data_IF_610560757149
#
_entry.id   IF_610560757149
#
_cell.length_a   1.000
_cell.length_b   1.000
_cell.length_c   1.000
_cell.angle_alpha   90.00
_cell.angle_beta   90.00
_cell.angle_gamma   90.00
#
_symmetry.space_group_name_H-M   'P 1'
#
loop_
_entity.id
_entity.type
_entity.pdbx_description
1 polymer ?
#
# COMPACT_ATOMS: atom_id res chain seq x y z
N UNK A 1 -27.57 15.31 8.80
CA UNK A 1 -26.55 15.20 8.05
C UNK A 1 -27.16 14.44 6.67
N UNK A 2 -26.63 14.76 6.15
CA UNK A 2 -26.76 14.21 4.97
C UNK A 2 -25.05 13.37 4.83
N UNK A 3 -25.54 12.36 4.12
CA UNK A 3 -23.90 11.69 4.49
C UNK A 3 -23.57 11.94 3.00
N UNK A 4 -22.46 12.63 3.20
CA UNK A 4 -21.67 12.47 1.77
C UNK A 4 -21.25 11.36 1.52
N UNK A 5 -21.97 10.57 -0.07
CA UNK A 5 -21.19 9.28 -0.41
C UNK A 5 -19.90 9.41 -0.52
N UNK A 6 -19.33 9.21 0.07
CA UNK A 6 -17.86 9.13 -0.32
C UNK A 6 -17.89 8.32 -1.80
N UNK A 7 -17.41 9.29 -2.94
CA UNK A 7 -17.51 8.55 -3.89
C UNK A 7 -15.84 7.60 -4.53
N UNK A 8 -17.18 6.51 -3.89
CA UNK A 8 -15.56 4.97 -4.71
C UNK A 8 -14.74 5.50 -6.04
N UNK A 9 -13.58 6.38 -5.80
CA UNK A 9 -12.44 6.48 -6.57
C UNK A 9 -12.21 5.05 -6.62
N UNK A 10 -12.16 3.96 -6.42
CA UNK A 10 -11.64 2.60 -6.68
C UNK A 10 -12.29 2.37 -7.81
N UNK A 11 -13.86 2.61 -7.56
CA UNK A 11 -14.17 2.04 -9.06
C UNK A 11 -14.43 3.17 -10.12
N UNK A 12 -13.76 4.47 -9.90
CA UNK A 12 -13.81 5.19 -10.98
C UNK A 12 -12.19 4.92 -11.79
N UNK A 13 -11.12 4.41 -10.93
CA UNK A 13 -10.28 4.28 -11.58
C UNK A 13 -10.13 3.14 -11.99
N UNK A 14 -10.86 1.46 -11.28
CA UNK A 14 -10.97 0.33 -11.73
C UNK A 14 -11.32 0.56 -13.82
N UNK A 15 -12.87 1.63 -13.49
CA UNK A 15 -13.26 1.61 -14.36
C UNK A 15 -12.55 1.87 -16.04
N UNK A 16 -12.01 3.29 -15.46
CA UNK A 16 -11.29 3.87 -16.39
C UNK A 16 -9.41 2.91 -17.32
N UNK A 17 -9.38 1.88 -15.79
CA UNK A 17 -8.70 0.93 -15.97
C UNK A 17 -9.36 -0.39 -16.61
N UNK A 18 -10.70 -0.83 -17.02
CA UNK A 18 -10.79 -1.70 -17.81
C UNK A 18 -10.96 -0.86 -19.34
N UNK A 19 -11.67 0.50 -19.08
CA UNK A 19 -11.39 0.75 -20.47
C UNK A 19 -10.74 0.87 -21.30
N UNK A 20 -9.39 1.49 -20.48
CA UNK A 20 -7.97 1.20 -21.08
C UNK A 20 -7.34 0.09 -21.34
N UNK A 21 -7.50 -1.05 -20.91
CA UNK A 21 -7.58 -2.52 -20.94
C UNK A 21 -8.44 -2.72 -21.67
N UNK A 22 -9.26 -2.30 -22.28
CA UNK A 22 -9.95 -2.37 -23.74
C UNK A 22 -9.44 -1.98 -24.71
N UNK A 23 -8.56 -0.72 -24.50
CA UNK A 23 -7.90 -0.24 -25.62
C UNK A 23 -6.21 -0.84 -25.79
N UNK A 24 -6.12 -1.79 -25.60
CA UNK A 24 -4.65 -2.69 -25.47
C UNK A 24 -3.66 -2.90 -26.59
N UNK A 25 -2.60 -2.71 -26.75
CA UNK A 25 -1.71 -2.38 -27.59
C UNK A 25 -1.82 -3.25 -28.81
N UNK A 26 -2.71 -4.42 -28.77
CA UNK A 26 -2.37 -5.60 -29.97
C UNK A 26 -4.05 -4.51 -30.65
N UNK A 27 -4.62 -3.88 -30.35
CA UNK A 27 -5.38 -2.94 -31.52
C UNK A 27 -4.76 -1.62 -32.29
N UNK A 28 -3.90 -1.49 -31.58
CA UNK A 28 -2.51 -0.56 -32.47
C UNK A 28 -2.43 -0.80 -33.91
N UNK A 29 -2.44 -1.61 -34.21
CA UNK A 29 -2.50 -2.62 -35.32
C UNK A 29 -3.09 -2.13 -36.68
N UNK A 30 -4.36 -1.87 -36.62
CA UNK A 30 -5.32 -1.49 -37.80
C UNK A 30 -6.42 -0.76 -37.47
N UNK A 31 -6.88 0.57 -37.19
CA UNK A 31 -7.69 1.45 -37.45
C UNK A 31 -8.60 1.64 -35.74
N UNK A 32 -7.77 2.91 -35.78
CA UNK A 32 -8.00 3.97 -34.69
C UNK A 32 -9.17 4.61 -35.89
N UNK A 33 -10.52 4.60 -35.16
CA UNK A 33 -11.51 5.39 -35.51
C UNK A 33 -11.47 6.74 -34.93
N UNK A 34 -11.80 7.90 -35.39
CA UNK A 34 -11.81 8.92 -34.50
C UNK A 34 -12.66 9.25 -33.44
N UNK A 35 -13.49 8.88 -33.57
CA UNK A 35 -14.67 8.35 -32.25
C UNK A 35 -14.37 7.65 -31.13
N UNK A 36 -13.59 6.87 -31.48
CA UNK A 36 -13.26 6.13 -30.03
C UNK A 36 -11.86 7.00 -29.42
N UNK A 37 -10.89 7.77 -30.10
CA UNK A 37 -9.95 8.67 -29.51
C UNK A 37 -11.06 9.61 -28.91
N UNK A 38 -11.89 10.50 -29.34
CA UNK A 38 -13.10 11.24 -28.96
C UNK A 38 -13.37 10.87 -27.68
N UNK A 39 -14.13 9.79 -27.85
CA UNK A 39 -14.67 9.10 -26.50
C UNK A 39 -13.66 8.70 -25.27
N UNK A 40 -12.82 8.46 -25.39
CA UNK A 40 -11.25 8.23 -24.72
C UNK A 40 -10.95 9.49 -23.84
N UNK A 41 -10.60 10.63 -24.83
CA UNK A 41 -10.61 12.37 -24.16
C UNK A 41 -11.73 12.93 -23.27
N UNK A 42 -12.68 12.00 -23.51
CA UNK A 42 -14.20 12.64 -23.03
C UNK A 42 -13.64 12.12 -21.82
N UNK A 43 -13.53 10.53 -21.03
CA UNK A 43 -13.61 9.84 -20.23
C UNK A 43 -12.71 10.89 -20.02
N UNK A 44 -11.25 10.88 -19.97
CA UNK A 44 -10.11 11.67 -19.64
C UNK A 44 -11.17 13.26 -18.41
N UNK A 45 -11.72 13.96 -19.52
CA UNK A 45 -11.60 15.17 -19.25
C UNK A 45 -12.62 14.92 -18.45
N UNK A 46 -13.92 13.93 -17.86
CA UNK A 46 -14.72 13.70 -16.97
C UNK A 46 -13.87 13.38 -16.18
N UNK A 47 -13.00 12.64 -16.11
CA UNK A 47 -12.17 12.03 -14.56
C UNK A 47 -11.90 13.48 -14.25
N UNK A 48 -10.85 14.19 -15.23
CA UNK A 48 -10.36 15.54 -14.42
C UNK A 48 -10.95 16.28 -13.86
N UNK A 49 -12.47 16.94 -14.43
CA UNK A 49 -13.17 17.48 -14.21
C UNK A 49 -13.56 17.09 -12.49
N UNK A 50 -13.69 15.50 -12.10
CA UNK A 50 -14.30 14.96 -11.02
C UNK A 50 -13.28 15.32 -9.97
N UNK A 51 -12.02 15.02 -10.31
CA UNK A 51 -11.32 14.97 -9.43
C UNK A 51 -11.15 16.40 -9.03
N UNK A 52 -10.98 17.66 -10.01
CA UNK A 52 -11.14 18.79 -9.84
C UNK A 52 -11.67 19.59 -9.00
N UNK A 53 -13.17 19.21 -9.11
CA UNK A 53 -14.37 19.20 -8.02
C UNK A 53 -14.30 18.91 -6.69
N UNK A 54 -13.87 17.70 -6.48
CA UNK A 54 -13.27 17.05 -5.30
C UNK A 54 -12.00 17.64 -4.36
N UNK A 55 -11.12 18.34 -5.08
CA UNK A 55 -10.17 18.67 -4.75
C UNK A 55 -10.50 20.39 -4.11
N UNK A 56 -11.43 20.84 -5.40
CA UNK A 56 -11.55 22.70 -4.46
C UNK A 56 -12.85 22.05 -3.44
N UNK A 57 -13.65 21.38 -3.05
CA UNK A 57 -14.59 20.87 -2.15
C UNK A 57 -13.75 20.64 -1.05
N UNK A 58 -12.71 20.01 -1.11
CA UNK A 58 -11.16 19.20 0.24
C UNK A 58 -11.11 20.90 0.44
N UNK A 59 -10.66 21.71 -0.30
CA UNK A 59 -9.81 22.94 -0.42
C UNK A 59 -10.59 24.05 0.48
N UNK A 60 -12.40 23.96 0.17
CA UNK A 60 -13.44 24.85 0.70
C UNK A 60 -13.26 24.13 1.79
N UNK A 61 -13.26 22.81 2.73
CA UNK A 61 -13.41 22.27 3.47
C UNK A 61 -12.16 22.77 5.24
N UNK A 62 -11.01 22.70 4.34
CA UNK A 62 -9.60 23.11 5.03
C UNK A 62 -9.53 24.91 4.91
N UNK A 63 -10.20 25.94 4.07
CA UNK A 63 -10.25 27.15 4.51
C UNK A 63 -11.61 27.40 5.28
N UNK A 64 -12.79 26.38 5.35
CA UNK A 64 -13.31 26.68 6.74
C UNK A 64 -12.85 26.26 8.01
N UNK A 65 -12.30 25.27 8.09
CA UNK A 65 -11.72 24.67 9.66
C UNK A 65 -10.52 25.80 9.90
N UNK A 66 -9.80 26.37 8.94
CA UNK A 66 -8.86 27.60 9.27
C UNK A 66 -9.11 28.86 9.66
N UNK A 67 -10.59 29.32 9.16
CA UNK A 67 -11.12 30.15 9.83
C UNK A 67 -11.49 29.79 11.16
N UNK A 68 -12.24 28.68 11.88
CA UNK A 68 -12.25 28.02 12.91
C UNK A 68 -11.23 28.03 13.75
N UNK A 69 -10.14 28.07 13.34
CA UNK A 69 -8.84 28.17 14.27
C UNK A 69 -8.24 29.75 14.18
N UNK A 70 -8.64 30.31 13.24
CA UNK A 70 -8.75 31.63 13.83
C UNK A 70 -9.46 32.71 14.66
N UNK A 71 -10.71 32.20 15.13
CA UNK A 71 -12.10 32.00 15.77
C UNK A 71 -11.61 31.77 17.28
N UNK A 72 -10.57 30.46 17.64
CA UNK A 72 -9.65 30.55 18.62
C UNK A 72 -8.91 31.24 18.99
N UNK A 73 -9.82 31.35 20.60
CA UNK A 73 -9.17 32.95 21.00
C UNK A 73 -8.12 32.46 22.33
N UNK A 74 -6.50 32.36 21.88
CA UNK A 74 -5.96 31.46 22.91
C UNK A 74 -5.42 32.23 24.37
N UNK A 75 -6.22 33.70 24.36
CA UNK A 75 -6.43 34.76 25.70
C UNK A 75 -7.31 33.94 26.51
N UNK A 76 -8.52 33.38 25.82
CA UNK A 76 -9.65 33.36 26.82
C UNK A 76 -8.82 32.21 27.92
N UNK A 77 -9.18 32.26 29.16
CA UNK A 77 -9.28 31.12 30.07
C UNK A 77 -10.38 30.06 29.49
N UNK A 78 -10.31 29.07 28.57
CA UNK A 78 -11.19 28.05 28.44
C UNK A 78 -10.55 27.01 29.36
N UNK A 79 -11.94 26.24 29.99
CA UNK A 79 -11.73 24.89 30.57
C UNK A 79 -10.80 24.02 29.87
N UNK A 80 -9.82 23.40 30.57
CA UNK A 80 -8.78 22.25 29.86
C UNK A 80 -9.53 21.09 29.58
N UNK A 81 -10.76 20.98 29.32
CA UNK A 81 -11.56 19.80 28.98
C UNK A 81 -12.12 20.38 27.31
N UNK A 82 -12.54 21.70 26.92
CA UNK A 82 -13.06 22.37 26.14
C UNK A 82 -11.31 22.29 24.89
N UNK A 83 -10.59 22.67 25.43
CA UNK A 83 -9.41 22.88 24.46
C UNK A 83 -8.90 21.23 23.95
N UNK A 84 -9.29 20.47 25.09
CA UNK A 84 -8.71 18.91 24.28
C UNK A 84 -9.76 18.90 23.74
N UNK A 85 -11.30 18.85 23.59
CA UNK A 85 -12.03 18.31 23.07
C UNK A 85 -11.87 19.33 21.31
N UNK A 86 -11.56 20.06 21.60
CA UNK A 86 -11.39 21.20 20.05
C UNK A 86 -10.21 20.53 19.24
N UNK A 87 -9.26 20.67 20.55
CA UNK A 87 -7.99 19.56 19.59
C UNK A 87 -8.01 18.21 19.26
N UNK A 88 -9.21 17.52 19.54
CA UNK A 88 -9.42 15.89 19.32
C UNK A 88 -10.58 16.05 18.08
N UNK A 89 -10.78 17.23 18.17
CA UNK A 89 -11.92 17.45 16.91
C UNK A 89 -11.15 17.85 15.48
N UNK A 90 -10.48 18.66 15.71
CA UNK A 90 -9.28 19.31 14.74
C UNK A 90 -8.42 17.80 13.97
N UNK A 91 -7.88 16.71 14.83
CA UNK A 91 -7.35 15.94 14.32
C UNK A 91 -7.82 14.73 13.50
N UNK A 92 -9.12 14.34 13.96
CA UNK A 92 -10.05 13.39 13.73
C UNK A 92 -10.73 14.27 12.04
N UNK A 93 -10.56 15.35 12.11
CA UNK A 93 -10.95 16.32 10.91
C UNK A 93 -9.72 16.21 10.25
N UNK A 94 -8.44 16.43 10.25
CA UNK A 94 -7.41 16.14 9.42
C UNK A 94 -7.12 14.73 8.78
N UNK A 95 -7.14 13.90 9.86
CA UNK A 95 -6.98 12.30 9.74
C UNK A 95 -8.36 12.39 8.56
N UNK A 96 -9.38 12.78 8.10
CA UNK A 96 -10.61 12.02 7.60
C UNK A 96 -9.77 12.77 6.21
N UNK A 97 -9.44 14.07 5.88
CA UNK A 97 -8.92 14.62 4.86
C UNK A 97 -7.84 13.81 4.18
N UNK A 98 -6.59 13.35 5.23
CA UNK A 98 -5.67 12.18 4.95
C UNK A 98 -6.34 11.28 4.38
N UNK A 99 -7.33 10.42 5.00
CA UNK A 99 -7.37 9.09 4.39
C UNK A 99 -8.46 9.26 2.84
N UNK A 100 -9.01 10.21 2.77
CA UNK A 100 -9.49 10.55 1.65
C UNK A 100 -8.58 10.95 0.24
N UNK A 101 -7.69 11.38 0.85
CA UNK A 101 -6.75 11.89 -0.44
C UNK A 101 -5.64 10.16 -0.39
N UNK A 102 -5.22 9.79 0.82
CA UNK A 102 -4.72 8.36 0.42
C UNK A 102 -5.64 7.23 -0.37
N UNK A 103 -6.96 7.41 -0.56
CA UNK A 103 -7.50 7.18 -1.75
C UNK A 103 -7.33 7.23 -2.66
N UNK A 104 -7.44 8.49 -3.39
CA UNK A 104 -7.04 8.67 -4.14
C UNK A 104 -5.38 8.92 -5.14
N UNK A 105 -5.05 8.98 -4.02
CA UNK A 105 -2.98 8.60 -4.43
C UNK A 105 -2.29 7.12 -4.44
N UNK A 106 -3.24 6.53 -3.18
CA UNK A 106 -3.34 4.96 -3.58
C UNK A 106 -3.61 4.06 -4.43
N UNK A 107 -2.03 3.94 -5.45
CA UNK A 107 -2.33 2.78 -5.79
C UNK A 107 -2.28 1.13 -5.42
N UNK A 108 -3.94 1.11 -5.04
CA UNK A 108 -3.65 -0.62 -4.65
C UNK A 108 -2.79 -1.33 -5.98
N UNK A 109 -1.77 -1.55 -5.41
CA UNK A 109 -0.86 -2.58 -6.52
C UNK A 109 -1.53 -3.82 -6.46
N UNK A 110 -2.15 -4.62 -7.26
CA UNK A 110 -2.22 -5.76 -7.17
C UNK A 110 -1.13 -6.97 -6.01
N UNK A 111 -0.59 -6.51 -6.07
CA UNK A 111 0.79 -7.42 -4.90
C UNK A 111 -0.32 -7.22 -3.28
N UNK A 112 -0.92 -6.17 -3.52
CA UNK A 112 -1.52 -6.26 -1.62
C UNK A 112 -2.31 -7.69 -1.50
N UNK A 113 -2.71 -8.61 -3.03
CA UNK A 113 -3.27 -9.33 -2.48
C UNK A 113 -2.23 -10.67 -2.35
N UNK A 114 -1.32 -10.61 -2.74
CA UNK A 114 -0.14 -11.38 -2.95
C UNK A 114 0.51 -11.66 -1.00
N UNK A 115 -0.28 -12.22 -0.11
CA UNK A 115 0.33 -12.29 1.12
C UNK A 115 0.03 -13.34 1.29
N UNK A 116 1.39 -14.51 1.83
CA UNK A 116 1.78 -15.53 2.07
C UNK A 116 2.06 -16.03 3.17
N UNK A 117 1.93 -17.12 3.94
CA UNK A 117 2.25 -17.53 5.46
C UNK A 117 2.85 -18.88 5.38
N UNK A 118 4.22 -18.56 5.76
CA UNK A 118 4.88 -19.50 6.13
C UNK A 118 5.40 -20.31 7.21
N UNK A 119 5.49 -21.66 7.53
CA UNK A 119 5.72 -22.12 8.82
C UNK A 119 6.95 -21.56 9.43
N UNK A 120 7.72 -21.28 8.87
CA UNK A 120 9.23 -21.41 9.46
C UNK A 120 9.24 -19.51 9.97
N UNK A 121 9.93 -19.63 11.05
CA UNK A 121 10.23 -18.24 11.96
C UNK A 121 10.92 -16.73 10.99
N UNK A 122 10.76 -15.93 11.14
CA UNK A 122 11.56 -14.65 10.76
C UNK A 122 13.11 -14.11 10.39
N UNK A 123 13.50 -15.22 11.28
CA UNK A 123 14.73 -15.21 11.30
C UNK A 123 15.21 -16.35 9.99
N UNK A 124 15.04 -17.68 10.10
CA UNK A 124 14.44 -18.55 9.19
C UNK A 124 14.68 -18.02 7.62
N UNK A 125 13.58 -17.39 7.86
CA UNK A 125 13.09 -16.95 5.87
C UNK A 125 14.38 -15.82 5.81
N UNK A 126 14.20 -14.62 6.73
CA UNK A 126 15.59 -13.93 6.26
C UNK A 126 16.91 -14.95 5.72
N UNK A 127 17.62 -15.67 6.78
CA UNK A 127 18.68 -16.29 6.37
C UNK A 127 18.04 -16.57 5.02
N UNK A 128 17.23 -18.09 4.73
CA UNK A 128 16.51 -18.65 3.33
C UNK A 128 17.20 -17.36 2.41
N UNK A 129 16.56 -16.33 2.74
CA UNK A 129 16.35 -15.50 1.44
C UNK A 129 18.05 -15.03 1.11
N UNK A 130 18.35 -14.83 2.35
CA UNK A 130 20.24 -13.87 2.20
C UNK A 130 20.86 -15.07 1.22
N UNK A 131 20.63 -16.20 1.63
CA UNK A 131 21.06 -17.59 0.95
C UNK A 131 20.92 -17.42 -0.85
N UNK A 132 19.49 -17.29 -0.83
CA UNK A 132 19.15 -17.11 -2.32
C UNK A 132 19.57 -16.16 -3.00
N UNK A 133 19.63 -14.95 -2.16
CA UNK A 133 19.95 -13.84 -2.62
C UNK A 133 21.59 -14.05 -3.15
N UNK A 134 22.42 -14.63 -2.43
CA UNK A 134 24.07 -14.97 -2.41
C UNK A 134 24.90 -16.33 -3.71
N UNK A 135 23.11 -17.29 -3.92
CA UNK A 135 23.37 -17.99 -5.23
C UNK A 135 22.57 -17.19 -6.21
N UNK A 136 22.76 -16.09 -6.25
CA UNK A 136 21.75 -15.16 -7.20
C UNK A 136 20.54 -15.51 -7.95
N UNK A 137 19.95 -16.72 -6.94
CA UNK A 137 18.40 -17.13 -7.01
C UNK A 137 17.23 -15.49 -7.24
N UNK A 138 17.71 -14.83 -6.65
CA UNK A 138 17.40 -13.70 -6.50
C UNK A 138 17.81 -12.51 -6.46
N UNK A 139 17.74 -11.46 -7.32
CA UNK A 139 18.16 -10.33 -7.25
C UNK A 139 17.52 -9.46 -6.83
N UNK A 140 18.11 -8.18 -6.20
CA UNK A 140 17.44 -7.22 -5.71
C UNK A 140 18.77 -5.79 -5.38
N UNK A 141 18.64 -4.63 -6.13
CA UNK A 141 19.69 -3.35 -5.94
C UNK A 141 20.07 -3.06 -4.82
N UNK A 142 19.12 -3.35 -3.40
CA UNK A 142 19.25 -3.11 -2.02
C UNK A 142 18.52 -4.19 -0.94
N UNK A 143 19.49 -4.61 -0.08
CA UNK A 143 19.07 -5.18 0.70
C UNK A 143 17.88 -4.79 1.57
N UNK A 144 17.94 -3.76 1.98
CA UNK A 144 16.14 -2.79 1.91
C UNK A 144 15.32 -3.19 1.73
N UNK A 145 15.21 -3.84 0.09
CA UNK A 145 14.15 -3.91 -0.49
C UNK A 145 14.07 -5.63 0.29
N UNK A 146 14.12 -6.40 0.58
CA UNK A 146 14.11 -8.01 1.26
C UNK A 146 13.83 -7.51 2.45
N UNK A 147 13.65 -6.31 3.21
CA UNK A 147 12.59 -6.39 4.26
C UNK A 147 11.32 -5.67 4.18
N UNK A 148 11.50 -5.00 3.26
CA UNK A 148 10.62 -4.18 2.87
C UNK A 148 9.17 -5.06 2.19
N UNK A 149 9.83 -6.24 1.18
CA UNK A 149 8.88 -7.06 0.53
C UNK A 149 8.42 -8.11 1.35
N UNK A 150 9.05 -8.54 2.18
CA UNK A 150 8.78 -9.47 3.58
C UNK A 150 7.91 -8.95 4.62
N UNK A 151 8.09 -7.84 5.18
CA UNK A 151 7.01 -7.16 6.17
C UNK A 151 5.87 -6.71 5.24
N UNK A 152 5.58 -6.45 3.91
CA UNK A 152 5.13 -6.00 3.25
C UNK A 152 3.91 -7.63 2.66
N UNK A 153 4.57 -8.81 2.28
CA UNK A 153 3.90 -10.02 1.57
C UNK A 153 3.90 -10.52 2.18
N UNK A 154 4.45 -10.98 3.71
CA UNK A 154 4.71 -12.49 4.26
C UNK A 154 4.77 -12.42 5.62
N UNK A 155 3.51 -13.45 5.83
CA UNK A 155 3.30 -13.43 7.27
C UNK A 155 4.26 -15.16 7.52
N UNK A 156 4.58 -15.07 9.03
CA UNK A 156 4.71 -16.59 9.37
C UNK A 156 3.68 -16.80 10.56
N UNK A 157 3.65 -18.63 11.05
CA UNK A 157 3.17 -19.23 11.75
C UNK A 157 2.98 -18.18 13.02
N UNK A 158 3.79 -17.51 13.81
CA UNK A 158 4.06 -16.87 15.09
C UNK A 158 3.19 -15.04 14.73
N UNK A 159 3.65 -14.80 14.07
CA UNK A 159 3.34 -13.22 13.44
C UNK A 159 3.18 -12.91 11.88
N UNK A 160 1.94 -12.34 11.88
CA UNK A 160 0.85 -12.10 11.08
C UNK A 160 1.82 -10.82 9.94
N UNK A 161 2.27 -10.24 10.82
CA UNK A 161 2.82 -9.01 10.88
C UNK A 161 4.10 -8.48 11.30
N UNK A 162 5.31 -8.83 9.95
CA UNK A 162 6.23 -8.57 10.14
C UNK A 162 6.76 -6.77 10.28
N UNK A 163 7.41 -6.42 11.61
CA UNK A 163 7.80 -4.92 11.46
C UNK A 163 9.05 -4.83 10.74
N UNK A 164 8.84 -3.86 9.92
CA UNK A 164 10.44 -3.60 8.85
C UNK A 164 11.99 -3.82 9.65
N UNK A 165 11.43 -2.44 10.90
CA UNK A 165 12.70 -2.37 11.98
C UNK A 165 13.00 -3.72 12.74
N UNK A 166 12.10 -4.49 12.73
CA UNK A 166 12.42 -5.87 13.78
C UNK A 166 13.11 -6.84 12.55
N UNK A 167 12.88 -6.70 11.53
CA UNK A 167 13.87 -7.71 10.07
C UNK A 167 14.92 -7.45 10.40
N UNK A 168 15.25 -6.02 9.95
CA UNK A 168 16.48 -5.15 10.32
C UNK A 168 17.42 -5.33 11.27
N UNK A 169 16.73 -5.53 12.34
CA UNK A 169 17.33 -5.95 13.80
C UNK A 169 18.25 -7.43 13.81
N UNK A 170 17.02 -8.13 13.37
CA UNK A 170 17.23 -9.20 13.65
C UNK A 170 18.42 -9.88 12.10
N UNK A 171 18.12 -9.74 10.95
CA UNK A 171 19.48 -9.50 10.42
C UNK A 171 20.65 -9.90 10.86
N UNK A 172 21.31 -9.07 11.49
CA UNK A 172 22.64 -8.77 11.63
C UNK A 172 22.95 -9.75 13.11
N UNK A 173 21.72 -10.60 13.87
CA UNK A 173 22.26 -11.63 14.62
C UNK A 173 21.66 -12.91 14.52
N UNK A 174 22.47 -13.15 13.35
CA UNK A 174 21.90 -14.57 12.51
C UNK A 174 22.38 -15.89 13.89
N UNK A 175 21.80 -16.67 14.43
CA UNK A 175 22.75 -17.96 15.30
C UNK A 175 22.78 -19.05 14.84
N UNK A 176 24.06 -20.25 15.12
CA UNK A 176 24.35 -20.81 14.84
C UNK A 176 23.14 -22.12 14.46
N UNK A 177 21.87 -21.87 15.34
CA UNK A 177 20.69 -22.79 15.30
C UNK A 177 19.99 -22.51 14.45
N UNK A 178 19.92 -21.21 13.92
CA UNK A 178 18.95 -20.73 12.60
C UNK A 178 19.94 -21.26 11.58
N UNK A 179 20.91 -21.42 11.69
CA UNK A 179 21.73 -21.43 10.08
C UNK A 179 21.22 -23.32 9.97
N UNK A 180 21.50 -24.14 11.01
CA UNK A 180 21.48 -25.91 11.04
C UNK A 180 19.64 -25.86 10.73
N UNK A 181 18.93 -25.15 11.36
CA UNK A 181 17.30 -25.67 10.96
C UNK A 181 17.29 -24.71 9.36
N UNK A 182 17.82 -24.10 9.09
CA UNK A 182 17.40 -23.92 7.36
C UNK A 182 18.65 -24.90 6.60
N UNK A 183 19.99 -25.16 7.39
CA UNK A 183 20.02 -26.47 6.50
C UNK A 183 19.36 -27.36 6.23
N UNK A 184 18.98 -28.32 7.09
CA UNK A 184 17.73 -29.10 7.35
C UNK A 184 16.67 -29.17 6.51
N UNK A 185 16.05 -27.84 6.35
CA UNK A 185 14.97 -27.17 5.74
C UNK A 185 15.39 -27.75 4.03
N UNK A 186 16.39 -27.48 3.86
CA UNK A 186 17.21 -27.52 2.58
C UNK A 186 17.51 -29.26 1.85
N UNK A 187 18.07 -29.44 2.91
CA UNK A 187 18.10 -30.91 2.72
C UNK A 187 16.78 -31.82 2.74
N UNK A 188 15.34 -31.12 3.56
CA UNK A 188 14.28 -32.00 3.10
C UNK A 188 13.66 -31.80 1.86
N UNK A 189 13.58 -30.31 1.22
CA UNK A 189 13.63 -30.33 -0.17
C UNK A 189 14.07 -30.95 -1.18
N UNK A 190 15.23 -31.28 -0.59
CA UNK A 190 16.33 -31.96 -1.98
C UNK A 190 16.22 -33.24 -1.67
N UNK A 191 15.56 -33.66 -0.66
CA UNK A 191 14.85 -35.55 -0.20
C UNK A 191 13.75 -35.71 -0.94
N UNK A 192 12.74 -34.46 -0.85
CA UNK A 192 11.49 -34.57 -1.50
C UNK A 192 11.48 -34.44 -3.17
N UNK A 193 12.29 -33.51 -3.68
CA UNK A 193 12.76 -33.82 -5.16
C UNK A 193 12.87 -35.31 -5.61
N UNK A 194 13.96 -35.77 -4.53
CA UNK A 194 14.48 -37.12 -5.33
C UNK A 194 13.34 -38.40 -4.69
N UNK A 195 12.32 -37.89 -4.25
CA UNK A 195 11.43 -39.05 -4.05
C UNK A 195 10.22 -39.02 -4.54
N UNK A 196 9.84 -38.06 -5.07
CA UNK A 196 8.54 -37.67 -6.02
C UNK A 196 8.50 -37.49 -7.46
N UNK A 197 10.13 -36.80 -7.80
CA UNK A 197 10.11 -36.36 -8.78
C UNK A 197 11.27 -36.88 -9.65
N UNK A 198 12.43 -38.19 -9.28
CA UNK A 198 13.12 -38.18 -9.81
C UNK A 198 13.13 -40.32 -9.83
#
# INVERSE_FOLDING_TARGET
>A
MKQHASQDWASVLERLGIFLANFKEEKLEDQWRKDDLLELQKQFSDLLNQLQKTFEGMQDRLAARAQLIELWDDDREYVPLTRAMFGMEQYQFYLHIWEELNVLVRKESPADDLYFRVSITAMQLLFLLHIMHEAKIIETPKKGNFFLFISKHIGTAQQDKLSFESLRKKYHTIDRKTVMKVRRLLMDLVNLINTKHL
#
